data_IF_339345390115
#
_entry.id   IF_339345390115
#
_cell.length_a   1.000
_cell.length_b   1.000
_cell.length_c   1.000
_cell.angle_alpha   90.00
_cell.angle_beta   90.00
_cell.angle_gamma   90.00
#
_symmetry.space_group_name_H-M   'P 1'
#
loop_
_entity.id
_entity.type
_entity.pdbx_description
1 polymer ?
#
# COMPACT_ATOMS: atom_id res chain seq x y z
N UNK A 1 6.85 -14.59 -6.06
CA UNK A 1 5.57 -15.31 -7.49
C UNK A 1 5.73 -14.85 -8.70
N UNK A 2 5.36 -16.08 -9.15
CA UNK A 2 5.91 -15.38 -11.03
C UNK A 2 4.34 -14.52 -11.38
N UNK A 3 3.83 -14.52 -10.82
CA UNK A 3 2.25 -13.33 -11.13
C UNK A 3 2.46 -12.25 -10.38
N UNK A 4 3.36 -11.50 -10.24
CA UNK A 4 3.82 -9.99 -9.45
C UNK A 4 4.70 -9.29 -10.02
N UNK A 5 4.53 -8.24 -10.54
CA UNK A 5 5.92 -7.73 -10.84
C UNK A 5 6.33 -7.06 -9.88
N UNK A 6 7.94 -6.42 -9.83
CA UNK A 6 8.51 -5.64 -9.14
C UNK A 6 8.69 -4.10 -9.36
N UNK A 7 8.44 -2.99 -8.74
CA UNK A 7 8.34 -1.68 -9.76
C UNK A 7 9.06 -0.97 -8.63
N UNK A 8 10.44 -0.61 -9.42
CA UNK A 8 11.10 0.65 -8.95
C UNK A 8 10.62 2.64 -9.38
N UNK A 9 9.72 2.80 -8.24
CA UNK A 9 9.15 4.37 -8.58
C UNK A 9 10.06 5.36 -7.72
N UNK A 10 9.73 6.43 -8.68
CA UNK A 10 10.30 7.89 -7.39
C UNK A 10 9.39 7.92 -6.63
N UNK A 11 9.10 9.53 -6.01
CA UNK A 11 8.45 10.22 -5.06
C UNK A 11 8.07 9.54 -3.69
N UNK A 12 8.73 8.08 -3.83
CA UNK A 12 8.55 7.56 -2.18
C UNK A 12 7.05 7.02 -1.86
N UNK A 13 7.24 6.17 -0.96
CA UNK A 13 6.02 6.00 0.02
C UNK A 13 5.17 7.26 -0.03
N UNK A 14 4.95 8.21 -0.12
CA UNK A 14 4.40 9.39 0.01
C UNK A 14 3.49 9.52 -1.21
N UNK A 15 4.03 9.33 -2.42
CA UNK A 15 3.17 9.18 -3.59
C UNK A 15 2.28 7.65 -3.69
N UNK A 16 2.77 6.59 -3.02
CA UNK A 16 2.07 5.65 -2.85
C UNK A 16 0.34 5.87 -2.45
N UNK A 17 0.48 6.54 -1.42
CA UNK A 17 -0.79 7.08 -0.72
C UNK A 17 -1.67 7.86 -2.14
N UNK A 18 -1.17 8.24 -2.74
CA UNK A 18 -2.63 8.84 -3.77
C UNK A 18 -2.28 7.75 -5.01
N UNK A 19 -0.90 7.10 -5.58
CA UNK A 19 -1.26 6.46 -6.51
C UNK A 19 -1.63 4.76 -6.03
N UNK A 20 -1.87 4.19 -5.02
CA UNK A 20 -2.91 3.47 -4.98
C UNK A 20 -3.96 3.55 -5.26
N UNK A 21 -5.04 4.83 -4.53
CA UNK A 21 -6.52 4.89 -4.50
C UNK A 21 -6.90 5.25 -6.09
N UNK A 22 -5.72 5.65 -7.33
CA UNK A 22 -5.74 6.36 -8.06
C UNK A 22 -6.05 4.55 -9.11
N UNK A 23 -4.79 4.14 -8.46
CA UNK A 23 -5.19 2.79 -9.52
C UNK A 23 -5.79 1.49 -9.40
N UNK A 24 -6.11 1.43 -8.06
CA UNK A 24 -6.83 0.14 -7.50
C UNK A 24 -8.44 0.30 -7.12
N UNK A 25 -8.87 1.41 -6.61
CA UNK A 25 -9.90 1.76 -6.50
C UNK A 25 -11.14 1.76 -8.05
N UNK A 26 -11.59 0.50 -8.47
CA UNK A 26 -12.01 0.17 -9.17
C UNK A 26 -13.73 0.68 -9.15
N UNK A 27 -13.94 0.24 -8.18
CA UNK A 27 -15.67 0.17 -7.50
C UNK A 27 -15.74 1.87 -6.68
N UNK A 28 -14.32 2.65 -6.57
CA UNK A 28 -14.29 3.60 -5.61
C UNK A 28 -14.54 3.27 -4.39
N UNK A 29 -14.12 2.44 -3.88
CA UNK A 29 -14.34 1.76 -2.46
C UNK A 29 -13.12 1.36 -1.83
N UNK A 30 -12.75 1.76 -0.66
CA UNK A 30 -11.75 1.01 0.35
C UNK A 30 -11.87 1.12 1.50
N UNK A 31 -11.24 -0.19 2.49
CA UNK A 31 -11.14 0.10 4.07
C UNK A 31 -9.49 -0.02 4.22
N UNK A 32 -9.72 0.58 5.05
CA UNK A 32 -8.51 1.29 6.10
C UNK A 32 -8.54 0.74 7.40
N UNK A 33 -7.44 0.47 8.01
CA UNK A 33 -6.72 0.66 9.13
C UNK A 33 -6.25 1.29 10.01
N UNK A 34 -6.79 2.21 10.62
CA UNK A 34 -5.61 3.29 11.02
C UNK A 34 -5.04 3.15 12.56
N UNK A 35 -3.93 2.80 12.20
CA UNK A 35 -2.75 2.45 13.14
C UNK A 35 -1.85 3.23 13.92
N UNK A 36 -1.75 4.41 13.18
CA UNK A 36 -0.73 5.62 13.34
C UNK A 36 -0.80 6.53 12.50
N UNK A 37 0.07 7.44 12.29
CA UNK A 37 0.46 8.69 11.50
C UNK A 37 0.62 8.38 10.11
N UNK A 38 1.09 7.58 9.74
CA UNK A 38 1.22 6.56 8.46
C UNK A 38 -0.21 6.50 7.65
N UNK A 39 -0.74 5.48 8.11
CA UNK A 39 -2.03 4.93 7.72
C UNK A 39 -2.99 6.52 8.03
N UNK A 40 -2.90 7.05 8.61
CA UNK A 40 -3.63 8.19 8.66
C UNK A 40 -3.55 9.20 7.22
N UNK A 41 -2.50 9.47 7.42
CA UNK A 41 -2.05 10.03 5.96
C UNK A 41 -2.64 9.32 4.45
N UNK A 42 -2.62 8.17 4.57
CA UNK A 42 -2.95 7.20 3.75
C UNK A 42 -4.26 7.62 3.67
N UNK A 43 -5.33 7.50 4.43
CA UNK A 43 -6.75 7.37 4.70
C UNK A 43 -7.22 9.06 4.15
N UNK A 44 -6.17 10.08 4.25
CA UNK A 44 -6.91 11.63 4.06
C UNK A 44 -6.34 11.34 2.67
N UNK A 45 -5.24 10.88 1.63
CA UNK A 45 -4.93 10.96 0.42
C UNK A 45 -6.28 9.97 -0.04
N UNK A 46 -7.07 8.62 0.11
CA UNK A 46 -7.55 7.99 -0.36
C UNK A 46 -8.70 8.55 -0.67
N UNK A 47 -9.28 9.54 0.55
CA UNK A 47 -10.81 9.99 0.98
C UNK A 47 -10.55 11.38 -0.78
N UNK A 48 -9.42 11.81 -1.15
CA UNK A 48 -9.83 12.73 -2.23
C UNK A 48 -9.68 11.87 -3.48
N UNK A 49 -10.22 10.47 -3.80
CA UNK A 49 -9.94 9.82 -4.82
C UNK A 49 -11.44 8.92 -4.65
N UNK A 50 -11.66 8.76 -3.31
CA UNK A 50 -12.87 7.63 -3.46
C UNK A 50 -13.67 7.41 -1.94
N UNK A 51 -14.62 6.48 -1.90
CA UNK A 51 -15.15 5.98 -0.31
C UNK A 51 -14.00 5.67 0.13
N UNK A 52 -13.78 5.89 2.05
CA UNK A 52 -13.08 5.31 2.61
C UNK A 52 -13.81 4.82 4.11
N UNK A 53 -13.62 3.85 4.25
CA UNK A 53 -13.94 3.12 5.33
C UNK A 53 -13.33 2.62 6.24
N UNK A 54 -13.15 3.55 7.33
CA UNK A 54 -12.25 3.15 8.44
C UNK A 54 -12.59 1.60 9.61
N UNK A 55 -12.41 0.95 9.20
CA UNK A 55 -13.29 -0.51 9.88
C UNK A 55 -12.66 -0.58 11.11
N UNK A 56 -11.18 -0.38 11.79
CA UNK A 56 -10.79 -0.51 13.21
C UNK A 56 -9.50 0.92 13.12
N UNK A 57 -9.57 1.48 14.28
CA UNK A 57 -8.65 2.13 14.35
C UNK A 57 -8.06 1.82 16.23
N UNK A 58 -6.52 2.55 16.19
CA UNK A 58 -5.99 2.39 18.23
C UNK A 58 -6.09 4.04 18.15
N UNK A 59 -6.64 4.69 17.64
CA UNK A 59 -7.06 6.07 17.64
C UNK A 59 -7.41 6.56 19.45
N UNK A 60 -8.20 5.69 20.31
CA UNK A 60 -8.15 5.68 21.58
C UNK A 60 -7.64 5.35 22.32
N UNK A 61 -6.19 5.22 21.98
CA UNK A 61 -5.13 4.75 23.08
C UNK A 61 -3.93 5.71 22.41
N UNK A 62 -4.04 6.43 21.42
CA UNK A 62 -2.95 7.23 20.84
C UNK A 62 -2.02 5.99 19.62
N UNK A 63 -1.92 5.14 19.20
CA UNK A 63 -2.07 4.74 18.47
C UNK A 63 -0.85 3.60 19.16
N UNK A 64 -0.79 3.01 20.52
CA UNK A 64 -0.13 1.84 21.51
C UNK A 64 -0.49 0.65 21.35
N UNK A 65 -1.31 0.19 19.98
CA UNK A 65 -1.92 -1.18 20.11
C UNK A 65 -1.90 -1.40 18.49
N UNK A 66 -2.19 -2.42 17.61
CA UNK A 66 -2.67 -2.91 16.67
C UNK A 66 -4.21 -3.65 17.23
N UNK A 67 -4.94 -2.68 16.74
CA UNK A 67 -6.72 -3.67 16.65
C UNK A 67 -6.66 -5.04 16.26
N UNK A 68 -7.58 -5.51 16.80
CA UNK A 68 -8.31 -6.98 16.21
C UNK A 68 -8.88 -6.80 15.29
N UNK A 69 -8.45 -7.66 14.27
CA UNK A 69 -9.05 -7.56 13.25
C UNK A 69 -9.32 -8.88 12.34
N UNK A 70 -9.43 -9.24 13.47
CA UNK A 70 -10.32 -10.68 12.78
C UNK A 70 -11.66 -11.15 12.56
N UNK A 71 -12.49 -10.06 12.49
CA UNK A 71 -13.98 -10.44 11.98
C UNK A 71 -13.88 -8.62 11.49
N UNK A 72 -13.56 -8.06 10.28
CA UNK A 72 -13.55 -6.99 10.17
C UNK A 72 -14.84 -6.76 9.81
N UNK A 73 -15.93 -5.67 9.53
CA UNK A 73 -17.20 -5.59 8.68
C UNK A 73 -16.00 -4.72 7.39
N UNK A 74 -16.82 -5.44 6.32
CA UNK A 74 -16.22 -4.97 4.97
C UNK A 74 -16.95 -5.78 4.07
N UNK A 75 -17.49 -3.91 3.09
CA UNK A 75 -18.82 -4.18 2.08
C UNK A 75 -18.34 -5.30 1.27
N UNK A 76 -19.08 -5.78 0.63
CA UNK A 76 -18.98 -6.61 -0.79
C UNK A 76 -17.93 -6.13 -1.95
N UNK A 77 -18.16 -4.77 -1.84
CA UNK A 77 -17.77 -3.96 -3.10
C UNK A 77 -16.47 -3.19 -2.46
N UNK A 78 -15.57 -3.54 -1.93
CA UNK A 78 -14.91 -3.28 -1.73
C UNK A 78 -13.49 -3.58 -2.17
N UNK A 79 -12.40 -2.52 -2.91
CA UNK A 79 -11.68 -2.69 -4.05
C UNK A 79 -10.15 -3.42 -3.04
N UNK A 80 -10.27 -2.99 -2.26
CA UNK A 80 -8.80 -3.39 -1.32
C UNK A 80 -8.92 -2.67 0.08
N UNK A 81 -8.26 -3.58 0.86
CA UNK A 81 -8.29 -3.06 2.42
C UNK A 81 -6.85 -2.96 2.47
N UNK A 82 -6.43 -1.73 3.25
CA UNK A 82 -5.36 -1.36 3.39
C UNK A 82 -4.68 -1.10 5.17
N UNK A 83 -3.48 -1.49 5.03
CA UNK A 83 -2.69 -1.51 6.24
C UNK A 83 -1.31 -0.79 6.07
N UNK A 84 -0.74 -0.13 7.48
CA UNK A 84 0.02 0.80 7.36
C UNK A 84 1.00 -0.60 8.09
N UNK A 85 2.32 -1.62 7.95
CA UNK A 85 2.30 -3.13 8.71
C UNK A 85 3.13 -2.62 9.93
N UNK A 86 4.24 -1.81 10.12
CA UNK A 86 4.86 -0.98 10.69
C UNK A 86 4.97 0.42 10.67
N UNK A 87 3.85 1.19 11.91
CA UNK A 87 3.84 2.55 12.17
C UNK A 87 5.30 2.87 12.78
N UNK A 88 6.17 3.71 12.24
CA UNK A 88 7.52 3.67 12.48
C UNK A 88 7.58 5.04 14.30
N UNK A 89 6.59 6.09 13.76
CA UNK A 89 6.12 7.27 14.83
C UNK A 89 6.11 6.05 16.05
N UNK A 90 4.99 5.62 16.08
CA UNK A 90 4.31 4.88 16.92
C UNK A 90 5.01 3.64 17.91
N UNK A 91 6.14 3.19 16.98
CA UNK A 91 6.49 1.77 17.05
C UNK A 91 5.63 0.61 17.09
N UNK A 92 4.29 0.09 16.40
CA UNK A 92 3.46 -0.25 16.18
C UNK A 92 3.58 -1.18 15.22
N UNK A 93 3.89 -2.45 15.31
CA UNK A 93 4.07 -3.57 14.27
C UNK A 93 3.07 -4.48 14.08
N UNK A 94 2.04 -4.78 13.27
CA UNK A 94 1.16 -6.00 12.90
C UNK A 94 2.58 -7.51 13.25
N UNK A 95 1.78 -8.18 14.09
CA UNK A 95 2.04 -9.35 13.89
C UNK A 95 1.22 -11.23 13.86
N UNK A 96 -0.14 -10.22 13.39
CA UNK A 96 -0.24 -10.97 12.53
C UNK A 96 -1.45 -10.14 11.41
N UNK A 97 -1.60 -10.41 10.31
CA UNK A 97 -2.31 -9.73 9.11
C UNK A 97 -4.32 -9.61 9.78
N UNK A 98 -4.49 -9.12 8.93
CA UNK A 98 -6.04 -8.81 9.35
C UNK A 98 -7.16 -9.65 8.53
N UNK A 99 -7.73 -10.46 8.68
CA UNK A 99 -8.60 -11.02 8.38
C UNK A 99 -9.17 -10.26 6.91
N UNK A 100 -9.06 -10.62 5.77
CA UNK A 100 -9.57 -9.62 4.91
C UNK A 100 -10.79 -9.87 3.95
N UNK A 101 -11.48 -11.20 4.56
CA UNK A 101 -12.49 -11.68 3.75
C UNK A 101 -12.24 -12.03 2.46
N UNK A 102 -10.93 -12.32 1.72
CA UNK A 102 -10.88 -12.82 0.42
C UNK A 102 -10.51 -11.34 -0.30
N UNK A 103 -10.55 -10.17 0.34
CA UNK A 103 -10.45 -8.90 -0.28
C UNK A 103 -8.85 -8.84 -0.39
N UNK A 104 -8.71 -8.08 -1.59
CA UNK A 104 -7.03 -7.45 -1.67
C UNK A 104 -6.51 -6.99 -0.78
N UNK A 105 -5.41 -7.22 -0.03
CA UNK A 105 -4.56 -6.47 1.02
C UNK A 105 -3.45 -5.59 0.70
N UNK A 106 -3.72 -4.65 0.36
CA UNK A 106 -1.97 -3.57 0.24
C UNK A 106 -1.54 -3.52 1.83
N UNK A 107 -0.22 -3.22 1.77
CA UNK A 107 0.62 -3.41 2.90
C UNK A 107 1.54 -1.89 2.63
N UNK A 108 1.67 -0.77 3.52
CA UNK A 108 2.60 -0.07 3.34
C UNK A 108 4.00 -0.72 4.81
N UNK A 109 5.02 -1.31 3.78
CA UNK A 109 5.81 -2.18 4.82
C UNK A 109 7.53 -1.06 4.45
N UNK A 110 7.66 0.09 4.56
CA UNK A 110 8.89 1.21 4.22
C UNK A 110 9.51 1.34 5.84
N UNK A 111 9.12 0.76 6.68
CA UNK A 111 9.93 1.08 8.01
C UNK A 111 10.81 -0.65 8.44
N UNK A 112 10.03 -1.48 7.77
CA UNK A 112 10.15 -2.72 7.75
C UNK A 112 10.63 -4.05 6.85
N UNK A 113 10.25 -3.42 5.40
CA UNK A 113 10.81 -4.15 4.51
C UNK A 113 11.93 -4.70 4.51
N UNK A 114 12.26 -6.25 3.74
CA UNK A 114 13.17 -7.35 4.36
C UNK A 114 14.07 -7.27 5.69
N UNK A 115 13.55 -6.99 6.47
CA UNK A 115 13.64 -7.18 7.99
C UNK A 115 13.42 -8.83 8.52
N UNK A 116 12.18 -9.21 7.88
CA UNK A 116 11.87 -10.55 7.85
C UNK A 116 11.40 -11.11 6.89
N UNK A 117 11.07 -12.39 6.45
CA UNK A 117 10.17 -13.16 5.61
C UNK A 117 9.34 -12.87 5.14
N UNK A 118 8.35 -12.80 4.41
CA UNK A 118 6.96 -12.29 4.59
C UNK A 118 6.30 -13.08 3.18
N UNK A 119 5.15 -13.69 3.50
CA UNK A 119 4.79 -14.73 2.35
C UNK A 119 4.28 -13.52 1.42
N UNK A 120 4.62 -13.34 0.26
CA UNK A 120 4.33 -12.46 -0.84
C UNK A 120 2.84 -12.66 -1.42
N UNK A 121 2.43 -13.81 -1.23
CA UNK A 121 0.83 -14.37 -1.90
C UNK A 121 0.05 -13.82 -0.90
N UNK A 122 0.09 -13.69 0.45
CA UNK A 122 -0.45 -12.92 1.29
C UNK A 122 -1.35 -11.27 1.18
N UNK A 123 -0.57 -10.94 0.32
CA UNK A 123 -0.71 -9.29 -0.45
C UNK A 123 -1.32 -9.44 -1.68
N UNK A 124 -2.37 -8.39 -2.08
CA UNK A 124 -2.06 -7.94 -3.31
C UNK A 124 -1.22 -6.86 -3.80
N UNK A 125 -0.77 -5.77 -2.94
CA UNK A 125 0.34 -5.43 -2.99
C UNK A 125 1.30 -4.85 -1.63
N UNK A 126 2.38 -4.74 -1.79
CA UNK A 126 3.42 -4.32 -1.14
C UNK A 126 4.25 -3.15 -1.53
N UNK A 127 4.07 -2.17 -0.50
CA UNK A 127 5.09 -1.05 -0.92
C UNK A 127 5.89 -0.37 0.34
N UNK A 128 7.54 -0.25 -0.39
CA UNK A 128 8.36 0.19 0.65
C UNK A 128 9.13 1.13 0.28
N UNK A 129 8.97 2.61 0.93
CA UNK A 129 9.99 3.88 0.55
C UNK A 129 11.22 3.88 1.33
N UNK A 130 12.39 3.46 0.25
CA UNK A 130 13.60 2.47 0.96
C UNK A 130 14.31 3.70 1.96
N UNK A 131 14.23 4.51 1.45
CA UNK A 131 15.04 5.27 2.85
C UNK A 131 14.87 5.20 4.53
N UNK A 132 14.24 3.82 4.39
CA UNK A 132 14.02 3.11 6.16
C UNK A 132 15.13 2.32 6.33
N UNK A 133 14.25 1.18 5.63
CA UNK A 133 14.91 0.00 6.08
C UNK A 133 15.81 -0.81 5.05
N UNK A 134 15.81 -0.45 3.74
CA UNK A 134 16.50 -0.94 2.26
C UNK A 134 17.70 -0.16 2.01
N UNK A 135 18.04 1.21 2.09
CA UNK A 135 19.10 1.69 1.63
C UNK A 135 18.54 3.44 1.20
N UNK A 136 19.70 4.30 0.26
CA UNK A 136 19.47 5.38 0.73
C UNK A 136 17.65 6.10 -0.12
N UNK A 137 17.67 7.22 0.30
CA UNK A 137 16.11 7.96 0.03
C UNK A 137 16.11 8.15 -2.15
N UNK A 138 14.93 8.01 -2.39
CA UNK A 138 14.67 8.53 -4.00
C UNK A 138 14.10 7.38 -4.62
N UNK A 139 13.54 6.34 -3.66
CA UNK A 139 12.76 5.31 -4.73
C UNK A 139 11.66 4.61 -3.45
N UNK A 140 10.94 4.25 -4.13
CA UNK A 140 9.46 3.49 -3.43
C UNK A 140 10.09 1.58 -4.33
N UNK A 141 9.80 0.85 -3.70
CA UNK A 141 9.37 -0.41 -3.83
C UNK A 141 8.33 -0.91 -3.90
N UNK A 142 7.51 -1.35 -5.20
CA UNK A 142 6.07 -1.99 -5.29
C UNK A 142 5.87 -3.60 -5.17
N UNK A 143 6.08 -4.28 -4.97
CA UNK A 143 5.73 -5.95 -5.44
C UNK A 143 3.67 -5.42 -5.37
N UNK A 144 3.58 -5.54 -6.77
CA UNK A 144 1.81 -5.60 -7.46
C UNK A 144 1.69 -6.79 -7.89
N UNK A 145 0.51 -7.57 -7.81
CA UNK A 145 -0.25 -8.78 -8.28
C UNK A 145 -0.23 -8.05 -9.41
N UNK A 146 -0.09 -8.92 -10.67
CA UNK A 146 -0.44 -8.66 -12.22
C UNK A 146 -1.67 -7.97 -12.86
N UNK A 147 -3.04 -9.01 -11.96
CA UNK A 147 -4.20 -8.64 -12.23
C UNK A 147 -4.53 -7.26 -11.27
N UNK A 148 -4.01 -6.82 -10.27
CA UNK A 148 -4.09 -5.41 -10.14
C UNK A 148 -3.77 -4.44 -11.09
N UNK A 149 -2.78 -4.63 -12.09
CA UNK A 149 -2.11 -3.65 -12.78
C UNK A 149 -3.34 -3.80 -13.84
N UNK A 150 -3.74 -2.19 -14.00
CA UNK A 150 -4.96 -1.86 -14.98
C UNK A 150 -4.43 -1.44 -15.93
N UNK A 151 -5.13 -1.08 -17.07
CA UNK A 151 -4.57 -0.63 -18.84
C UNK A 151 -5.42 0.03 -19.25
N UNK A 152 -6.72 0.54 -18.14
CA UNK A 152 -8.42 1.54 -18.74
C UNK A 152 -7.95 2.92 -18.06
N UNK A 153 -7.05 2.89 -17.31
CA UNK A 153 -6.98 4.11 -16.70
C UNK A 153 -6.85 5.40 -17.31
N UNK A 154 -7.73 5.81 -18.64
CA UNK A 154 -7.24 7.07 -19.61
C UNK A 154 -7.66 8.50 -19.08
N UNK A 155 -8.41 8.61 -18.47
CA UNK A 155 -7.78 9.77 -17.21
C UNK A 155 -6.95 10.02 -16.73
N UNK A 156 -5.98 9.23 -15.84
CA UNK A 156 -5.19 9.27 -14.79
C UNK A 156 -3.79 9.34 -15.88
N UNK A 157 -3.22 10.78 -15.33
CA UNK A 157 -1.76 10.61 -15.74
C UNK A 157 -0.48 9.55 -15.73
N UNK A 158 -0.34 9.52 -17.31
CA UNK A 158 0.21 8.26 -17.68
C UNK A 158 1.96 7.82 -17.02
N UNK A 159 2.31 8.99 -15.93
CA UNK A 159 3.45 8.49 -14.90
C UNK A 159 3.04 8.07 -13.65
N UNK A 160 1.20 8.25 -13.18
CA UNK A 160 0.64 7.75 -12.10
C UNK A 160 0.26 6.27 -12.42
N UNK A 161 0.03 5.63 -13.54
CA UNK A 161 -0.52 4.56 -14.08
C UNK A 161 0.76 3.37 -13.74
N UNK A 162 0.43 2.15 -12.49
CA UNK A 162 1.23 1.32 -12.48
C UNK A 162 1.65 0.31 -13.96
N UNK A 163 0.93 0.41 -15.14
CA UNK A 163 1.01 -0.65 -16.23
C UNK A 163 1.92 0.29 -16.96
N UNK A 164 2.40 1.70 -16.90
CA UNK A 164 3.18 2.48 -16.89
C UNK A 164 4.79 2.05 -17.16
N UNK A 165 5.09 1.73 -15.93
CA UNK A 165 6.07 1.54 -15.09
C UNK A 165 6.45 0.02 -15.01
N UNK A 166 5.50 -0.24 -15.17
CA UNK A 166 5.49 -2.28 -15.59
C UNK A 166 6.11 -2.74 -16.92
N UNK A 167 5.42 -1.77 -18.02
CA UNK A 167 5.77 -1.72 -19.47
C UNK A 167 7.29 -1.48 -19.63
N UNK A 168 7.48 -0.31 -18.70
CA UNK A 168 8.86 0.29 -19.00
C UNK A 168 9.70 -0.67 -18.52
N UNK A 169 9.39 -1.51 -17.49
CA UNK A 169 10.61 -2.35 -16.63
C UNK A 169 10.88 -1.43 -15.63
N UNK A 170 10.20 -0.42 -15.07
CA UNK A 170 10.66 0.42 -13.86
C UNK A 170 11.51 1.46 -14.76
N UNK A 171 11.94 1.85 -15.94
CA UNK A 171 12.69 2.41 -16.74
C UNK A 171 12.25 3.58 -17.63
N UNK A 172 10.54 3.80 -17.06
CA UNK A 172 9.72 5.00 -17.91
C UNK A 172 10.75 6.25 -17.46
N UNK A 173 11.16 6.54 -16.23
CA UNK A 173 11.56 7.59 -15.82
C UNK A 173 13.06 6.83 -14.87
N UNK A 174 14.12 7.29 -14.78
CA UNK A 174 15.07 6.92 -14.19
C UNK A 174 15.33 6.85 -13.11
N UNK A 175 15.19 5.35 -12.34
CA UNK A 175 15.42 5.75 -10.83
C UNK A 175 16.90 6.01 -10.27
N UNK A 176 16.35 6.34 -8.69
CA UNK A 176 18.01 6.24 -8.40
C UNK A 176 18.75 5.22 -8.56
N UNK A 177 20.35 5.11 -9.14
CA UNK A 177 20.99 4.59 -9.40
C UNK A 177 21.72 3.75 -8.30
N UNK A 178 21.89 4.37 -6.85
CA UNK A 178 22.27 4.12 -5.35
C UNK A 178 21.40 3.36 -4.79
N UNK A 179 19.89 3.70 -4.44
CA UNK A 179 19.11 2.75 -4.01
C UNK A 179 18.77 0.81 -4.54
#
# INVERSE_FOLDING_TARGET
PDNYKVLFIQGGATLQFSMIPMNLMKNGKAVYIETGAWSKKAIKEAQKVGEVIVAASSKDKNYTYVPDCSDLEIPEDTDYVYICENETIHGVTWNKLPNTKGHVLVSDQSSMFLSKPCNVSDYGMIYAGVQKNVGPAGMVVCIIREDLIRDDLTDLPIYLQYSTHAGAGSMYNTPNCWA
#
